data_IF_637130585993
#
_entry.id   IF_637130585993
#
_cell.length_a   1.000
_cell.length_b   1.000
_cell.length_c   1.000
_cell.angle_alpha   90.00
_cell.angle_beta   90.00
_cell.angle_gamma   90.00
#
_symmetry.space_group_name_H-M   'P 1'
#
loop_
_entity.id
_entity.type
_entity.pdbx_description
1 polymer ?
#
# COMPACT_ATOMS: atom_id res chain seq x y z
N UNK A 1 26.30 -20.59 13.44
CA UNK A 1 25.35 -19.58 13.28
C UNK A 1 24.21 -19.65 11.75
N UNK A 2 23.51 -19.58 11.63
CA UNK A 2 22.51 -19.73 10.53
C UNK A 2 22.69 -18.40 9.81
N UNK A 3 22.98 -17.74 8.77
CA UNK A 3 22.87 -16.34 8.28
C UNK A 3 21.53 -16.94 7.07
N UNK A 4 20.11 -16.54 7.89
CA UNK A 4 18.87 -16.84 6.50
C UNK A 4 18.99 -15.71 5.92
N UNK A 5 19.49 -15.91 4.52
CA UNK A 5 19.38 -15.17 3.41
C UNK A 5 18.29 -14.83 3.13
N UNK A 6 17.48 -13.47 2.80
CA UNK A 6 16.46 -13.09 2.08
C UNK A 6 16.71 -12.51 1.21
N UNK A 7 16.45 -13.89 0.07
CA UNK A 7 15.90 -13.56 -1.22
C UNK A 7 14.68 -12.60 -1.04
N UNK A 8 14.71 -11.54 -1.47
CA UNK A 8 13.26 -10.95 -1.87
C UNK A 8 12.88 -11.17 -3.44
N UNK A 9 12.31 -12.75 -3.67
CA UNK A 9 12.15 -12.92 -5.07
C UNK A 9 10.51 -12.53 -5.26
N UNK A 10 10.19 -11.63 -4.51
CA UNK A 10 8.72 -10.88 -4.66
C UNK A 10 8.58 -9.81 -5.86
N UNK A 11 8.05 -9.90 -6.85
CA UNK A 11 7.78 -9.20 -7.85
C UNK A 11 7.83 -7.88 -7.79
N UNK A 12 8.07 -6.93 -8.15
CA UNK A 12 7.88 -5.16 -8.13
C UNK A 12 6.44 -4.93 -7.63
N UNK A 13 5.84 -4.64 -6.88
CA UNK A 13 4.53 -4.24 -6.30
C UNK A 13 4.20 -3.10 -7.38
N UNK A 14 2.97 -3.77 -8.01
CA UNK A 14 2.66 -2.76 -9.33
C UNK A 14 1.61 -1.57 -8.45
N UNK A 15 0.45 -1.93 -7.99
CA UNK A 15 -0.36 -0.88 -7.36
C UNK A 15 -0.79 -2.03 -6.64
N UNK A 16 -1.20 -0.44 -5.13
CA UNK A 16 -2.47 -0.86 -4.46
C UNK A 16 -3.25 -0.22 -4.38
N UNK A 17 -4.50 -1.45 -4.36
CA UNK A 17 -6.10 -0.82 -4.32
C UNK A 17 -6.67 -1.07 -2.78
N UNK A 18 -7.26 -0.36 -2.48
CA UNK A 18 -8.08 0.17 -0.81
C UNK A 18 -9.13 -0.15 -1.26
N UNK A 19 -9.77 -1.03 -1.02
CA UNK A 19 -11.61 -1.21 -1.34
C UNK A 19 -12.26 -1.26 0.16
N UNK A 20 -13.77 -1.21 -0.07
CA UNK A 20 -14.37 -1.30 1.33
C UNK A 20 -15.74 -0.57 1.31
N UNK A 21 -16.69 -0.96 1.90
CA UNK A 21 -17.64 -0.05 2.59
C UNK A 21 -17.29 1.50 2.87
N UNK A 22 -18.59 2.57 2.97
CA UNK A 22 -17.79 3.80 3.23
C UNK A 22 -17.61 3.82 4.69
N UNK A 23 -16.69 4.72 5.55
CA UNK A 23 -16.30 5.23 6.80
C UNK A 23 -15.69 3.31 6.81
N UNK A 24 -15.19 2.83 6.21
CA UNK A 24 -14.33 1.64 6.55
C UNK A 24 -12.72 1.90 6.81
N UNK A 25 -12.44 3.51 6.82
CA UNK A 25 -11.15 4.37 7.26
C UNK A 25 -10.37 3.75 6.11
N UNK A 26 -10.65 3.60 4.60
CA UNK A 26 -9.43 3.49 3.13
C UNK A 26 -8.73 4.32 3.39
N UNK A 27 -9.50 5.76 3.19
CA UNK A 27 -8.15 7.42 2.59
C UNK A 27 -7.44 7.18 4.24
N UNK A 28 -7.56 6.71 5.18
CA UNK A 28 -6.71 6.76 6.54
C UNK A 28 -5.94 5.88 6.29
N UNK A 29 -6.32 4.99 6.18
CA UNK A 29 -4.91 3.30 6.30
C UNK A 29 -4.08 3.41 4.88
N UNK A 30 -4.74 4.24 4.00
CA UNK A 30 -3.89 4.22 2.76
C UNK A 30 -3.11 5.33 2.60
N UNK A 31 -3.48 6.62 3.07
CA UNK A 31 -1.90 7.48 3.60
C UNK A 31 -0.98 7.06 4.24
N UNK A 32 -1.26 6.62 5.62
CA UNK A 32 -0.06 5.45 6.72
C UNK A 32 0.62 4.62 5.28
N UNK A 33 -0.50 3.79 4.58
CA UNK A 33 0.69 2.84 3.09
C UNK A 33 1.03 3.42 2.46
N UNK A 34 0.33 4.39 2.03
CA UNK A 34 1.78 5.06 1.00
C UNK A 34 2.89 5.62 1.59
N UNK A 35 2.82 6.23 3.01
CA UNK A 35 4.07 6.67 3.36
C UNK A 35 4.86 5.73 3.93
N UNK A 36 4.64 4.62 4.70
CA UNK A 36 5.65 3.64 4.67
C UNK A 36 6.21 2.97 3.32
N UNK A 37 5.64 2.62 2.43
CA UNK A 37 5.80 2.18 1.11
C UNK A 37 6.71 3.08 0.46
N UNK A 38 6.78 4.22 0.64
CA UNK A 38 7.18 5.64 -0.37
C UNK A 38 6.67 5.67 -1.99
N UNK A 39 5.04 5.52 -1.92
CA UNK A 39 4.17 5.28 -2.86
C UNK A 39 3.18 7.04 -3.04
N UNK A 40 2.57 7.08 -4.08
CA UNK A 40 2.11 8.30 -3.46
C UNK A 40 0.72 7.20 -3.62
N UNK A 41 -0.09 8.29 -3.47
CA UNK A 41 -1.66 8.16 -2.32
C UNK A 41 -2.52 8.63 -3.33
N UNK A 42 -3.33 7.96 -4.18
CA UNK A 42 -4.42 8.53 -5.24
C UNK A 42 -5.90 8.08 -4.21
N UNK A 43 -6.89 9.04 -3.88
CA UNK A 43 -7.80 9.01 -3.37
C UNK A 43 -9.18 9.06 -4.54
N UNK A 44 -9.95 7.94 -5.08
CA UNK A 44 -10.67 8.00 -6.36
C UNK A 44 -11.89 8.55 -6.11
N UNK A 45 -12.24 9.10 -4.84
CA UNK A 45 -13.60 9.97 -4.74
C UNK A 45 -13.21 11.45 -5.12
N UNK A 46 -12.05 11.66 -5.45
CA UNK A 46 -11.69 13.45 -5.22
C UNK A 46 -11.07 13.45 -6.71
N UNK A 47 -10.70 12.76 -7.21
CA UNK A 47 -10.27 12.71 -8.45
C UNK A 47 -10.96 12.92 -10.04
N UNK A 48 -12.30 13.17 -9.68
CA UNK A 48 -13.37 13.42 -10.70
C UNK A 48 -14.29 14.58 -9.95
#
# INVERSE_FOLDING_TARGET
MARKNRKNDLAPLKNVYLTGFMCAGKTTAGRALARLLRLPFLDSDKLV
#
